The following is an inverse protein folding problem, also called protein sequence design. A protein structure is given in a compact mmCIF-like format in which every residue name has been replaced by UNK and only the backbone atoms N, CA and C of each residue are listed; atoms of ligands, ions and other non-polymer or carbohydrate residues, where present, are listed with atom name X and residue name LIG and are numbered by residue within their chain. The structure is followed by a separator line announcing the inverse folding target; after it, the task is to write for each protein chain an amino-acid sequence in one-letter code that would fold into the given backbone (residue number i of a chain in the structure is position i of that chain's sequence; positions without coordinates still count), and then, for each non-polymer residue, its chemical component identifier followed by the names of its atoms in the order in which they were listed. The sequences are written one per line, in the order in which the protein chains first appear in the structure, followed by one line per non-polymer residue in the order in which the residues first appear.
data_IF_733699881344
#
_entry.id   IF_733699881344
#
_cell.length_a   1.000
_cell.length_b   1.000
_cell.length_c   1.000
_cell.angle_alpha   90.00
_cell.angle_beta   90.00
_cell.angle_gamma   90.00
#
_symmetry.space_group_name_H-M   'P 1'
#
loop_
_entity.id
_entity.type
_entity.pdbx_description
1 polymer ?
#
# COMPACT_ATOMS: atom_id res chain seq x y z
N UNK A 1 33.63 -24.75 -4.54
CA UNK A 1 32.23 -24.43 -4.42
C UNK A 1 31.98 -23.74 -4.79
N UNK A 2 31.64 -23.15 -6.30
CA UNK A 2 30.96 -21.47 -6.31
C UNK A 2 29.74 -21.71 -6.41
N UNK A 3 28.95 -20.65 -5.04
CA UNK A 3 27.47 -20.45 -5.16
C UNK A 3 26.91 -20.31 -6.87
N UNK A 4 25.78 -20.44 -7.58
CA UNK A 4 25.28 -19.95 -8.21
C UNK A 4 24.73 -18.45 -8.30
N UNK A 5 25.11 -17.89 -9.21
CA UNK A 5 24.12 -16.59 -8.82
C UNK A 5 23.09 -16.61 -8.38
N UNK A 6 22.00 -15.61 -7.73
CA UNK A 6 21.04 -15.98 -7.36
C UNK A 6 20.04 -15.83 -8.73
N UNK A 7 18.93 -16.57 -8.65
CA UNK A 7 17.70 -16.04 -9.72
C UNK A 7 17.31 -14.91 -9.53
N UNK A 8 16.38 -14.33 -11.17
CA UNK A 8 16.03 -13.22 -11.03
C UNK A 8 14.75 -13.32 -9.84
N UNK A 9 14.38 -14.75 -9.54
CA UNK A 9 12.73 -14.90 -8.41
C UNK A 9 13.35 -14.36 -7.13
N UNK A 10 14.80 -15.64 -7.12
CA UNK A 10 15.16 -15.50 -5.67
C UNK A 10 15.54 -13.71 -5.22
N UNK A 11 16.19 -12.82 -5.92
CA UNK A 11 16.14 -11.95 -5.90
C UNK A 11 15.27 -10.94 -6.04
N UNK A 12 14.26 -11.41 -6.60
CA UNK A 12 12.79 -10.78 -6.31
C UNK A 12 12.17 -10.81 -5.12
N UNK A 13 12.40 -12.02 -4.45
CA UNK A 13 11.25 -12.89 -3.10
C UNK A 13 12.61 -12.28 -2.15
N UNK A 14 13.54 -11.59 -2.20
CA UNK A 14 15.17 -10.64 -1.36
C UNK A 14 14.55 -9.27 -1.26
N UNK A 15 14.48 -8.67 -2.27
CA UNK A 15 13.97 -7.53 -2.46
C UNK A 15 12.31 -7.08 -1.88
N UNK A 16 11.32 -8.29 -2.50
CA UNK A 16 10.22 -8.22 -1.35
C UNK A 16 10.16 -7.86 -0.09
N UNK A 17 10.67 -9.48 0.48
CA UNK A 17 11.23 -9.14 1.75
C UNK A 17 11.60 -8.09 2.53
N UNK A 18 12.46 -7.57 1.90
CA UNK A 18 13.42 -6.20 2.61
C UNK A 18 12.43 -4.61 2.83
N UNK A 19 11.92 -5.04 1.02
CA UNK A 19 10.93 -3.83 1.00
C UNK A 19 9.43 -3.81 1.97
N UNK A 20 9.16 -5.32 2.41
CA UNK A 20 8.13 -5.57 3.60
C UNK A 20 8.45 -5.90 4.55
N UNK A 21 9.54 -5.42 5.30
CA UNK A 21 10.48 -5.52 6.71
C UNK A 21 10.60 -3.98 6.20
N UNK A 22 10.51 -2.97 5.58
CA UNK A 22 10.70 -1.74 5.82
C UNK A 22 9.26 -1.26 5.94
N UNK A 23 8.35 -1.95 4.84
CA UNK A 23 6.70 -0.97 5.49
C UNK A 23 5.63 -1.47 6.41
N UNK A 24 6.23 -2.89 6.59
CA UNK A 24 6.16 -3.15 8.45
C UNK A 24 6.14 -2.65 9.72
N UNK A 25 7.43 -1.80 9.64
CA UNK A 25 8.05 -1.60 10.99
C UNK A 25 8.45 -2.52 11.35
N UNK A 26 8.96 -2.07 12.95
CA UNK A 26 9.77 -2.64 13.73
C UNK A 26 8.99 -4.44 14.57
N UNK A 27 7.77 -3.74 14.80
CA UNK A 27 6.66 -4.83 15.22
C UNK A 27 6.14 -5.36 13.49
N UNK A 28 7.10 -5.59 12.51
CA UNK A 28 6.82 -6.35 11.14
C UNK A 28 6.49 -7.98 11.59
N UNK A 29 7.10 -8.53 12.28
CA UNK A 29 7.33 -10.17 12.09
C UNK A 29 6.50 -10.34 13.22
N UNK A 30 6.74 -9.70 14.75
CA UNK A 30 5.20 -10.41 15.49
C UNK A 30 3.90 -10.02 14.88
N UNK A 31 3.84 -8.73 14.42
CA UNK A 31 2.28 -8.00 13.48
C UNK A 31 1.64 -9.76 12.42
N UNK A 32 2.72 -10.16 11.47
CA UNK A 32 2.90 -10.75 10.65
C UNK A 32 2.38 -12.75 11.08
N UNK A 33 2.99 -12.85 12.43
CA UNK A 33 3.00 -13.76 12.93
C UNK A 33 1.84 -13.85 13.58
N UNK A 34 0.90 -12.61 13.99
CA UNK A 34 -0.24 -12.77 14.48
C UNK A 34 -1.53 -12.75 13.88
N UNK A 35 -1.30 -11.82 12.55
CA UNK A 35 -2.23 -12.02 11.68
C UNK A 35 -2.94 -13.57 10.68
N UNK A 36 -1.55 -14.17 10.47
CA UNK A 36 -1.29 -15.15 9.71
C UNK A 36 -1.49 -16.32 10.83
N UNK A 37 -1.28 -16.39 12.16
CA UNK A 37 -1.26 -17.30 13.08
C UNK A 37 -2.68 -17.50 13.88
N UNK A 38 -3.32 -16.98 14.46
CA UNK A 38 -4.31 -16.68 15.03
C UNK A 38 -5.29 -17.68 14.57
N UNK A 39 -6.34 -18.39 15.00
CA UNK A 39 -6.59 -19.43 14.50
C UNK A 39 -8.04 -18.74 14.10
N UNK A 40 -8.81 -18.80 13.22
CA UNK A 40 -10.60 -18.53 12.97
C UNK A 40 -10.65 -18.25 11.51
N UNK A 41 -11.89 -18.17 11.50
CA UNK A 41 -12.21 -17.54 9.90
C UNK A 41 -11.51 -16.17 9.33
N UNK A 42 -11.71 -16.57 8.11
CA UNK A 42 -10.72 -14.89 7.13
C UNK A 42 -11.77 -14.70 6.36
N UNK A 43 -12.37 -13.40 5.48
CA UNK A 43 -13.07 -13.13 4.73
C UNK A 43 -12.70 -13.19 3.92
N UNK A 44 -11.50 -13.83 2.76
CA UNK A 44 -11.16 -14.30 2.07
C UNK A 44 -10.50 -15.34 2.23
N UNK A 45 -10.41 -16.35 1.41
CA UNK A 45 -10.52 -17.95 1.30
C UNK A 45 -8.94 -18.15 0.65
N UNK A 46 -8.07 -18.86 0.44
CA UNK A 46 -6.47 -19.21 0.57
C UNK A 46 -6.55 -18.79 -0.76
N UNK A 47 -7.22 -19.19 -1.98
CA UNK A 47 -7.17 -18.89 -2.96
C UNK A 47 -7.73 -17.68 -3.58
N UNK A 48 -8.10 -16.62 -2.45
CA UNK A 48 -8.58 -15.40 -3.41
C UNK A 48 -7.86 -14.60 -3.69
N UNK A 49 -7.92 -13.66 -5.11
CA UNK A 49 -7.31 -13.29 -5.74
C UNK A 49 -6.51 -11.67 -5.09
N UNK A 50 -7.20 -11.61 -4.11
CA UNK A 50 -6.81 -10.40 -3.06
C UNK A 50 -5.70 -10.67 -2.30
N UNK A 51 -5.65 -12.12 -2.03
CA UNK A 51 -4.15 -12.65 -1.26
C UNK A 51 -2.63 -12.77 -2.18
N UNK A 52 -3.46 -13.05 -3.69
CA UNK A 52 -2.39 -13.03 -4.47
C UNK A 52 -1.75 -11.65 -4.69
N UNK A 53 -2.94 -10.76 -4.73
CA UNK A 53 -2.16 -9.01 -5.14
C UNK A 53 -1.67 -8.63 -3.70
N UNK A 54 -1.66 -9.02 -2.49
CA UNK A 54 -1.27 -8.14 -1.57
C UNK A 54 -0.41 -8.85 -0.89
N UNK A 55 0.00 -10.16 -1.32
CA UNK A 55 1.01 -11.00 -0.81
C UNK A 55 1.92 -10.73 -1.55
N UNK A 56 1.94 -9.68 -3.32
CA UNK A 56 3.17 -9.80 -3.92
C UNK A 56 3.83 -8.66 -3.55
N UNK A 57 5.32 -8.53 -3.88
CA UNK A 57 6.09 -7.44 -3.87
C UNK A 57 5.88 -5.95 -4.68
N UNK A 58 4.87 -6.18 -5.93
CA UNK A 58 4.57 -4.90 -6.11
C UNK A 58 3.77 -4.28 -6.06
N UNK A 59 3.00 -5.10 -4.84
CA UNK A 59 1.98 -3.84 -3.43
C UNK A 59 3.31 -2.55 -3.33
N UNK A 60 4.20 -2.51 -3.17
CA UNK A 60 5.15 -1.51 -2.88
C UNK A 60 5.45 -0.31 -4.01
N UNK A 61 5.26 -0.74 -5.01
CA UNK A 61 5.50 -0.11 -6.12
C UNK A 61 3.72 0.24 -6.25
N UNK A 62 2.79 0.02 -6.20
CA UNK A 62 1.21 -0.08 -6.51
C UNK A 62 0.77 1.28 -4.88
N UNK A 63 1.51 0.95 -4.20
CA UNK A 63 1.17 1.43 -2.73
C UNK A 63 2.08 3.01 -3.04
N UNK A 64 3.07 3.41 -3.50
CA UNK A 64 3.71 4.74 -4.06
C UNK A 64 3.15 5.56 -4.70
N UNK A 65 2.29 4.25 -6.02
CA UNK A 65 1.38 4.75 -7.18
C UNK A 65 0.17 5.49 -6.47
N UNK A 66 -0.35 4.68 -5.95
CA UNK A 66 -1.87 4.80 -5.01
C UNK A 66 -1.01 6.63 -4.02
N UNK A 67 -0.40 6.58 -3.19
CA UNK A 67 -0.52 7.39 -2.57
C UNK A 67 -0.20 9.33 -3.18
N UNK A 68 0.50 8.92 -4.73
CA UNK A 68 0.19 9.74 -5.27
C UNK A 68 -0.81 10.27 -6.02
N UNK A 69 -1.94 9.35 -6.64
CA UNK A 69 -2.97 9.29 -7.53
C UNK A 69 -3.77 9.92 -6.75
N UNK A 70 -4.18 9.05 -4.98
CA UNK A 70 -5.31 9.43 -4.11
C UNK A 70 -4.58 11.18 -3.60
N UNK A 71 -3.64 11.97 -3.68
CA UNK A 71 -3.29 12.90 -3.54
C UNK A 71 -4.13 14.57 -4.51
N UNK A 72 -4.30 13.49 -5.38
CA UNK A 72 -5.03 14.79 -6.90
C UNK A 72 -6.66 15.04 -6.29
N UNK A 73 -6.94 14.24 -5.40
CA UNK A 73 -8.37 14.53 -4.62
C UNK A 73 -8.55 15.86 -3.82
N UNK A 74 -8.57 17.10 -4.02
CA UNK A 74 -8.33 18.64 -3.15
C UNK A 74 -8.89 18.06 -1.74
N UNK A 75 -10.35 17.24 -1.46
CA UNK A 75 -11.04 17.54 -0.36
C UNK A 75 -10.30 16.35 0.18
N UNK A 76 -10.30 14.86 0.27
CA UNK A 76 -9.25 13.81 0.01
C UNK A 76 -7.53 14.28 1.15
N UNK A 77 -7.23 15.37 -0.16
CA UNK A 77 -5.82 15.80 0.18
C UNK A 77 -5.79 16.68 1.36
N UNK A 78 -7.24 17.23 1.79
CA UNK A 78 -7.32 18.16 2.68
C UNK A 78 -7.67 17.34 4.57
N UNK A 79 -7.53 16.44 4.15
CA UNK A 79 -8.35 15.36 4.82
C UNK A 79 -7.10 15.12 5.33
N UNK A 80 -6.07 14.47 4.70
CA UNK A 80 -4.63 14.06 5.19
C UNK A 80 -4.35 15.34 5.79
N UNK A 81 -4.01 16.24 4.95
CA UNK A 81 -3.00 16.89 5.50
C UNK A 81 -3.39 17.94 7.04
N UNK A 82 -4.57 18.01 7.29
CA UNK A 82 -4.77 18.64 8.77
C UNK A 82 -5.16 17.73 9.71
N UNK A 83 -4.91 16.17 9.50
CA UNK A 83 -5.03 15.45 10.48
C UNK A 83 -3.97 14.23 10.55
N UNK A 84 -2.97 14.19 9.30
CA UNK A 84 -2.15 12.79 9.67
C UNK A 84 -0.45 13.11 9.96
N UNK A 85 -0.78 14.03 10.46
CA UNK A 85 0.77 14.68 10.75
C UNK A 85 1.86 14.51 9.36
N UNK A 86 0.85 14.70 8.25
CA UNK A 86 1.90 14.26 6.51
C UNK A 86 3.52 14.93 7.00
N UNK A 87 3.53 16.07 7.32
CA UNK A 87 5.50 15.82 6.96
C UNK A 87 6.06 15.52 7.82
N UNK A 88 5.36 15.08 8.94
CA UNK A 88 6.37 14.75 9.89
C UNK A 88 6.72 13.25 10.02
N UNK A 89 5.63 12.22 9.78
CA UNK A 89 5.60 10.50 9.79
C UNK A 89 4.84 9.76 8.93
N UNK A 90 5.73 10.33 7.58
CA UNK A 90 4.89 9.60 6.12
C UNK A 90 4.85 8.04 6.23
N UNK A 91 6.08 7.56 7.00
CA UNK A 91 6.52 5.85 7.51
C UNK A 91 5.73 5.19 8.69
N UNK A 92 5.22 5.88 8.99
CA UNK A 92 4.19 5.87 10.20
C UNK A 92 2.37 5.51 9.63
N UNK A 93 2.53 6.52 8.44
CA UNK A 93 1.34 6.32 8.20
C UNK A 93 0.65 4.95 6.93
N UNK A 94 2.16 4.93 6.25
CA UNK A 94 2.23 3.71 5.22
C UNK A 94 2.36 1.94 6.13
N UNK A 95 3.03 2.55 7.11
CA UNK A 95 3.02 0.70 8.12
C UNK A 95 1.45 1.03 8.78
N UNK A 96 0.69 1.96 8.76
CA UNK A 96 -0.74 1.88 9.06
C UNK A 96 -1.42 1.27 8.58
N UNK A 97 -1.37 1.89 6.97
CA UNK A 97 -2.40 1.60 5.84
C UNK A 97 -1.32 0.59 5.43
N UNK A 98 -0.75 -0.05 5.32
CA UNK A 98 -0.38 -1.83 5.32
C UNK A 98 -0.86 -2.59 6.24
N UNK A 99 -1.14 -1.85 7.29
CA UNK A 99 -1.02 -2.99 8.66
C UNK A 99 -2.65 -3.50 8.10
N UNK A 100 -3.62 -1.95 7.98
CA UNK A 100 -4.55 -2.17 8.17
C UNK A 100 -5.05 -3.40 6.91
N UNK A 101 -4.67 -3.07 5.28
CA UNK A 101 -4.33 -3.71 4.19
C UNK A 101 -4.36 -5.24 4.63
N UNK A 102 -2.98 -5.54 5.51
CA UNK A 102 -2.70 -7.24 6.03
C UNK A 102 -3.91 -8.06 7.19
N UNK A 103 -4.22 -7.05 8.20
CA UNK A 103 -5.28 -7.51 8.50
C UNK A 103 -6.66 -7.91 7.68
N UNK A 104 -7.65 -7.02 7.28
CA UNK A 104 -8.08 -7.42 6.40
C UNK A 104 -8.40 -8.15 5.33
N UNK A 105 -7.18 -8.50 5.00
CA UNK A 105 -6.90 -9.24 4.05
C UNK A 105 -6.53 -10.79 4.58
N UNK A 106 -5.80 -11.03 5.76
CA UNK A 106 -5.06 -12.54 5.75
C UNK A 106 -5.34 -12.24 7.41
N UNK A 107 -5.87 -11.35 8.18
CA UNK A 107 -6.05 -11.73 9.64
C UNK A 107 -7.90 -12.34 9.77
N UNK A 108 -7.79 -12.96 11.05
CA UNK A 108 -9.34 -13.30 11.05
C UNK A 108 -10.50 -12.31 10.97
N UNK A 109 -11.70 -12.95 10.21
CA UNK A 109 -12.66 -12.08 9.92
C UNK A 109 -13.75 -10.83 11.21
N UNK A 110 -12.98 -11.68 12.33
CA UNK A 110 -12.97 -10.43 13.64
C UNK A 110 -12.05 -9.71 14.04
N UNK A 111 -10.49 -9.67 13.34
CA UNK A 111 -9.36 -8.61 13.74
C UNK A 111 -9.85 -7.36 12.46
N UNK A 112 -10.10 -8.35 11.56
CA UNK A 112 -10.96 -7.33 10.35
C UNK A 112 -11.89 -6.52 10.51
N UNK A 113 -13.12 -6.91 10.87
CA UNK A 113 -14.13 -6.22 11.82
C UNK A 113 -13.57 -5.01 12.50
N UNK A 114 -12.99 -5.52 13.44
CA UNK A 114 -12.26 -4.43 14.11
C UNK A 114 -11.33 -3.47 13.60
N UNK A 115 -10.52 -4.06 12.79
CA UNK A 115 -10.00 -3.28 12.06
C UNK A 115 -10.38 -1.93 11.34
N UNK A 116 -12.10 -2.21 10.52
CA UNK A 116 -12.48 -1.81 9.70
C UNK A 116 -12.90 -0.53 11.02
N UNK A 117 -13.78 -0.95 11.93
CA UNK A 117 -14.37 -0.22 12.82
C UNK A 117 -13.54 0.89 13.74
N UNK A 118 -12.15 0.50 13.90
CA UNK A 118 -11.61 1.78 14.26
C UNK A 118 -11.11 2.42 13.48
N UNK A 119 -10.91 2.41 12.00
CA UNK A 119 -10.68 3.08 11.02
C UNK A 119 -12.37 4.19 10.83
N UNK A 120 -13.66 4.02 10.50
CA UNK A 120 -14.43 4.47 10.82
C UNK A 120 -14.54 5.49 11.70
N UNK A 121 -13.96 4.68 12.92
CA UNK A 121 -14.47 5.46 14.44
C UNK A 121 -13.12 6.98 13.96
N UNK A 122 -12.21 6.66 13.37
CA UNK A 122 -10.92 7.76 13.37
C UNK A 122 -11.94 8.67 11.96
N UNK A 123 -11.93 8.20 11.18
CA UNK A 123 -12.85 8.94 10.02
C UNK A 123 -13.96 9.26 10.41
N UNK A 124 -14.49 9.30 11.54
CA UNK A 124 -15.99 9.75 11.29
C UNK A 124 -15.62 11.32 12.22
N UNK A 125 -14.45 11.55 12.65
CA UNK A 125 -13.56 12.42 13.85
C UNK A 125 -13.08 13.79 12.74
N UNK A 126 -12.52 13.16 11.51
CA UNK A 126 -11.59 14.08 10.70
C UNK A 126 -12.58 14.62 9.40
N UNK A 127 -12.96 15.95 10.35
CA UNK A 127 -13.77 17.07 9.64
C UNK A 127 -12.85 18.53 9.76
N UNK A 128 -13.48 19.57 8.54
CA UNK A 128 -12.88 21.26 8.52
C UNK A 128 -13.46 21.33 7.63
N UNK A 129 -12.58 22.15 7.11
CA UNK A 129 -12.39 23.20 5.84
C UNK A 129 -11.15 22.88 4.73
N UNK A 130 -11.02 23.29 3.85
CA UNK A 130 -10.02 23.75 2.64
C UNK A 130 -9.94 25.39 2.55
N UNK A 131 -8.39 25.51 2.37
CA UNK A 131 -8.38 27.02 1.91
C UNK A 131 -9.07 27.82 1.33
N UNK A 132 -10.21 26.98 0.38
CA UNK A 132 -11.03 28.20 -0.27
C UNK A 132 -12.26 27.44 0.24
N UNK A 133 -12.25 26.98 1.38
CA UNK A 133 -13.93 27.36 2.11
C UNK A 133 -14.60 26.03 2.00
N UNK A 134 -14.65 25.07 1.51
CA UNK A 134 -15.10 23.80 0.90
C UNK A 134 -14.99 22.80 2.04
N UNK A 135 -16.16 22.44 2.88
CA UNK A 135 -16.27 21.35 3.55
C UNK A 135 -15.41 20.29 3.34
N UNK A 136 -14.78 19.47 4.48
CA UNK A 136 -14.40 17.99 4.06
C UNK A 136 -14.34 17.28 5.32
N UNK A 137 -15.68 15.99 5.18
CA UNK A 137 -15.81 14.82 6.31
C UNK A 137 -14.84 13.68 5.93
N UNK A 138 -14.30 13.09 6.28
CA UNK A 138 -12.97 11.83 5.91
C UNK A 138 -14.41 10.66 5.56
N UNK A 139 -15.37 10.22 6.52
CA UNK A 139 -15.85 9.59 6.57
C UNK A 139 -17.18 9.86 5.71
N UNK A 140 -17.06 11.03 4.50
CA UNK A 140 -18.00 11.52 3.09
C UNK A 140 -18.02 9.48 2.59
N UNK A 141 -19.19 9.08 1.96
CA UNK A 141 -18.78 7.92 1.30
C UNK A 141 -18.23 8.03 -0.39
N UNK A 142 -18.17 9.53 -0.68
CA UNK A 142 -17.90 10.26 -1.86
C UNK A 142 -16.24 10.00 -2.08
N UNK A 143 -15.79 9.94 -0.94
CA UNK A 143 -14.12 11.10 -0.66
C UNK A 143 -13.59 9.14 -0.23
N UNK A 144 -14.39 8.18 0.39
CA UNK A 144 -14.06 7.11 0.58
C UNK A 144 -13.84 5.94 -0.73
N UNK A 145 -14.88 6.58 -1.57
CA UNK A 145 -15.12 5.85 -2.63
C UNK A 145 -13.89 6.23 -3.38
N UNK A 146 -13.75 7.70 -3.89
CA UNK A 146 -12.48 8.03 -4.05
C UNK A 146 -10.74 7.34 -3.88
N UNK A 147 -10.73 7.23 -2.56
CA UNK A 147 -9.66 6.24 -2.08
C UNK A 147 -9.82 4.79 -2.39
N UNK A 148 -10.62 4.60 -2.66
CA UNK A 148 -10.26 3.06 -2.49
C UNK A 148 -10.30 2.89 -4.35
N UNK A 149 -10.79 3.37 -5.05
CA UNK A 149 -10.89 2.82 -6.79
C UNK A 149 -9.17 3.58 -6.97
N UNK A 150 -8.60 4.53 -6.46
CA UNK A 150 -7.62 5.27 -6.68
C UNK A 150 -6.42 3.96 -6.23
N UNK A 151 -6.50 3.35 -4.77
CA UNK A 151 -5.76 2.05 -3.68
C UNK A 151 -5.67 1.08 -4.90
N UNK A 152 -7.37 0.53 -5.40
CA UNK A 152 -7.47 -0.86 -6.13
C UNK A 152 -6.77 -0.81 -7.68
N UNK A 153 -6.76 0.70 -8.46
CA UNK A 153 -6.85 0.67 -9.70
C UNK A 153 -4.97 0.39 -9.44
N UNK A 154 -4.32 1.46 -8.90
CA UNK A 154 -2.78 1.17 -8.61
C UNK A 154 -1.97 0.06 -8.19
N UNK A 155 -2.81 -1.16 -7.18
CA UNK A 155 -2.25 -2.12 -6.92
C UNK A 155 -2.80 -3.13 -8.11
N UNK A 156 -3.65 -3.02 -8.88
CA UNK A 156 -4.11 -3.86 -10.18
C UNK A 156 -2.66 -3.75 -10.99
N UNK A 157 -2.95 -2.39 -11.29
CA UNK A 157 -1.55 -2.25 -12.60
C UNK A 157 -0.30 -2.72 -11.91
N UNK A 158 0.41 -2.41 -10.84
CA UNK A 158 1.54 -2.73 -10.19
C UNK A 158 1.52 -4.31 -10.41
N UNK A 159 0.63 -5.26 -9.77
CA UNK A 159 0.59 -6.37 -9.74
C UNK A 159 0.31 -7.02 -11.14
N UNK A 160 -0.51 -6.55 -12.64
CA UNK A 160 -0.37 -6.83 -13.81
C UNK A 160 0.95 -6.29 -14.36
N UNK A 161 1.93 -6.00 -13.87
CA UNK A 161 3.08 -5.26 -14.43
C UNK A 161 4.24 -6.00 -13.83
N UNK A 162 4.10 -6.57 -13.14
CA UNK A 162 5.53 -6.74 -12.05
C UNK A 162 5.22 -7.78 -10.96
N UNK A 163 4.32 -8.11 -10.61
CA UNK A 163 3.46 -9.44 -10.20
C UNK A 163 4.34 -11.00 -10.25
N UNK A 164 4.72 -11.39 -9.68
CA UNK A 164 5.66 -12.75 -10.03
C UNK A 164 4.34 -13.87 -10.72
N UNK A 165 3.31 -13.66 -10.20
CA UNK A 165 2.34 -14.64 -10.57
C UNK A 165 0.91 -13.94 -11.14
N UNK A 166 0.81 -13.42 -12.03
CA UNK A 166 0.11 -12.40 -13.10
C UNK A 166 -1.47 -13.77 -12.84
N UNK A 167 -2.46 -12.42 -12.51
CA UNK A 167 -4.22 -13.40 -12.69
C UNK A 167 -4.39 -13.05 -14.01
N UNK A 168 -5.52 -14.05 -14.44
CA UNK A 168 -6.06 -14.06 -15.91
C UNK A 168 -7.14 -12.86 -15.72
N UNK A 169 -7.31 -12.44 -16.62
CA UNK A 169 -9.03 -11.72 -16.56
C UNK A 169 -10.29 -11.71 -15.85
N UNK A 170 -10.55 -12.80 -15.53
CA UNK A 170 -11.40 -12.98 -14.32
C UNK A 170 -10.79 -13.11 -12.93
N UNK A 171 -9.64 -13.78 -12.59
CA UNK A 171 -8.91 -12.85 -11.42
C UNK A 171 -8.74 -11.99 -10.98
N UNK A 172 -8.33 -10.83 -12.06
CA UNK A 172 -8.28 -9.36 -11.82
C UNK A 172 -9.71 -8.78 -11.38
N UNK A 173 -10.76 -9.23 -12.34
CA UNK A 173 -12.36 -8.85 -11.71
C UNK A 173 -12.29 -9.35 -10.09
N UNK A 174 -12.32 -10.81 -9.94
CA UNK A 174 -12.02 -11.25 -8.90
C UNK A 174 -11.23 -10.50 -7.49
N UNK A 175 -10.37 -10.05 -7.81
CA UNK A 175 -9.59 -8.50 -7.18
C UNK A 175 -10.44 -7.66 -6.74
N UNK A 176 -10.78 -7.00 -7.61
CA UNK A 176 -12.01 -5.85 -7.27
C UNK A 176 -13.42 -5.83 -6.58
N UNK A 177 -13.46 -7.52 -6.70
CA UNK A 177 -14.60 -7.82 -6.33
C UNK A 177 -14.48 -8.14 -4.34
N UNK A 178 -13.63 -8.77 -4.73
CA UNK A 178 -12.79 -8.61 -2.80
C UNK A 178 -12.36 -7.49 -2.33
N UNK A 179 -11.58 -6.98 -3.09
CA UNK A 179 -12.02 -5.46 -2.66
C UNK A 179 -12.78 -4.62 -2.24
N UNK A 180 -14.04 -5.11 -3.24
CA UNK A 180 -15.19 -4.20 -3.00
C UNK A 180 -15.89 -4.25 -1.42
N UNK A 181 -15.69 -5.74 -1.22
CA UNK A 181 -16.06 -5.95 0.23
C UNK A 181 -15.57 -5.15 1.44
N UNK A 182 -14.50 -4.81 1.32
CA UNK A 182 -13.72 -4.50 2.22
C UNK A 182 -14.32 -2.26 2.40
N UNK A 183 -14.13 -2.45 0.89
CA UNK A 183 -14.58 -1.00 0.87
C UNK A 183 -16.65 -0.86 1.41
N UNK A 184 -16.69 -1.86 1.12
CA UNK A 184 -18.27 -1.63 1.66
C UNK A 184 -18.39 -1.54 3.18
N UNK A 185 -17.80 -2.23 3.84
CA UNK A 185 -17.31 -2.31 5.08
C UNK A 185 -16.82 -1.04 5.82
N UNK A 186 -16.21 -0.22 4.79
CA UNK A 186 -15.60 1.04 4.93
C UNK A 186 -16.65 2.38 4.95
N UNK A 187 -18.04 2.14 4.41
CA UNK A 187 -18.89 2.89 4.37
C UNK A 187 -18.72 3.16 2.87
N UNK A 188 -18.05 2.98 1.70
CA UNK A 188 -18.51 3.04 0.64
C UNK A 188 -19.57 2.50 -0.32
N UNK A 189 -20.48 3.62 -1.03
CA UNK A 189 -21.11 3.07 -1.65
C UNK A 189 -21.07 2.73 -2.90
N UNK A 190 -21.85 1.34 -3.01
CA UNK A 190 -21.53 0.73 -4.70
C UNK A 190 -20.17 0.68 -5.02
N UNK A 191 -19.38 0.26 -4.13
CA UNK A 191 -17.76 0.08 -4.66
C UNK A 191 -17.92 -0.05 -6.38
N UNK A 192 -16.73 -0.30 -7.13
CA UNK A 192 -17.11 -1.17 -8.55
C UNK A 192 -16.45 -2.75 -8.25
N UNK A 193 -16.86 -3.70 -8.86
CA UNK A 193 -17.15 -5.40 -8.55
C UNK A 193 -15.87 -5.62 -9.93
N UNK A 194 -15.99 -5.27 -10.64
CA UNK A 194 -15.22 -5.43 -11.96
C UNK A 194 -14.04 -4.17 -12.60
N UNK A 195 -13.26 -4.68 -13.32
CA UNK A 195 -12.13 -3.74 -13.21
C UNK A 195 -12.99 -2.97 -14.58
N UNK A 196 -13.19 -3.20 -15.33
CA UNK A 196 -14.44 -2.34 -16.40
C UNK A 196 -14.97 -1.15 -15.13
N UNK A 197 -16.02 -1.96 -14.35
CA UNK A 197 -16.57 -0.70 -13.24
C UNK A 197 -15.37 0.27 -12.59
N UNK A 198 -14.37 -0.22 -12.18
CA UNK A 198 -13.15 0.08 -11.59
C UNK A 198 -12.83 1.74 -12.46
N UNK A 199 -12.63 1.20 -14.10
CA UNK A 199 -12.00 2.01 -14.49
C UNK A 199 -13.26 3.39 -15.07
N UNK A 200 -14.78 3.16 -15.37
CA UNK A 200 -15.69 4.17 -15.33
C UNK A 200 -16.03 4.94 -13.82
N UNK A 201 -15.55 4.42 -12.87
CA UNK A 201 -15.77 5.00 -11.65
C UNK A 201 -14.59 6.00 -11.53
N UNK A 202 -12.77 5.41 -12.19
CA UNK A 202 -11.61 6.19 -12.19
C UNK A 202 -11.93 7.52 -13.22
N UNK A 203 -12.99 7.15 -14.14
CA UNK A 203 -13.24 8.54 -15.09
C UNK A 203 -14.39 9.56 -14.60
N UNK A 204 -14.98 8.85 -13.92
CA UNK A 204 -16.12 9.70 -13.08
C UNK A 204 -15.00 10.93 -12.25
N UNK A 205 -13.99 10.36 -11.76
CA UNK A 205 -13.35 11.46 -10.89
C UNK A 205 -12.41 12.45 -11.32
N UNK A 206 -12.08 11.97 -12.54
CA UNK A 206 -11.46 12.72 -13.78
C UNK A 206 -11.21 14.45 -13.45
N UNK A 207 -12.87 14.86 -13.56
CA UNK A 207 -13.29 16.41 -13.35
C UNK A 207 -12.81 16.41 -12.19
N UNK A 208 -12.21 16.36 -10.80
CA UNK A 208 -12.56 16.82 -9.99
C UNK A 208 -11.08 16.70 -9.33
N UNK A 209 -10.08 15.71 -9.80
CA UNK A 209 -8.48 15.97 -9.75
C UNK A 209 -7.98 17.04 -10.18
N UNK A 210 -7.03 17.70 -9.14
CA UNK A 210 -6.23 18.63 -9.39
C UNK A 210 -4.67 18.14 -8.80
N UNK A 211 -3.87 19.31 -9.21
CA UNK A 211 -2.41 19.40 -8.91
C UNK A 211 -2.29 20.66 -7.99
N UNK A 212 -3.01 20.00 -6.82
CA UNK A 212 -2.47 21.17 -5.99
C UNK A 212 -1.11 20.92 -4.85
N UNK A 213 -0.79 22.64 -4.59
CA UNK A 213 0.77 22.28 -3.93
C UNK A 213 0.75 20.81 -3.02
N UNK A 214 -0.21 20.43 -2.35
CA UNK A 214 0.04 19.59 -1.51
C UNK A 214 0.17 18.01 -2.07
N UNK A 215 -0.30 18.20 -3.03
CA UNK A 215 0.15 17.00 -4.59
C UNK A 215 1.08 17.13 -4.73
N UNK A 216 1.87 18.22 -5.01
CA UNK A 216 2.72 18.59 -5.92
C UNK A 216 4.33 18.31 -4.33
N UNK A 217 3.72 18.52 -3.17
CA UNK A 217 4.76 18.22 -1.38
C UNK A 217 4.85 16.41 -1.93
N UNK A 218 3.50 15.85 -2.04
CA UNK A 218 3.53 14.55 -2.15
C UNK A 218 4.42 13.28 -3.11
N UNK A 219 4.46 14.32 -4.53
CA UNK A 219 4.79 13.89 -5.56
C UNK A 219 6.69 14.10 -5.49
N UNK A 220 6.97 15.32 -4.81
CA UNK A 220 8.30 15.54 -4.95
C UNK A 220 9.04 14.67 -3.44
N UNK A 221 8.23 14.63 -2.34
CA UNK A 221 8.69 13.66 -1.24
C UNK A 221 8.80 11.89 -1.93
N UNK A 222 8.17 11.70 -2.54
CA UNK A 222 8.21 9.83 -3.57
C UNK A 222 9.40 10.09 -4.13
N UNK A 223 9.57 11.09 -4.69
CA UNK A 223 11.14 10.84 -5.74
C UNK A 223 12.29 10.99 -5.27
N UNK A 224 12.02 12.42 -4.07
CA UNK A 224 13.64 12.54 -3.66
C UNK A 224 13.95 11.20 -2.12
N UNK A 225 13.37 10.82 -1.92
CA UNK A 225 13.62 9.51 -1.18
C UNK A 225 14.54 8.64 -1.89
N UNK A 226 13.92 8.45 -2.90
CA UNK A 226 14.75 7.27 -4.12
C UNK A 226 16.15 7.57 -4.28
N UNK A 227 16.23 8.98 -4.21
CA UNK A 227 17.70 9.17 -4.61
C UNK A 227 18.50 9.71 -3.60
N UNK A 228 18.08 9.65 -2.46
CA UNK A 228 19.29 9.42 -0.89
C UNK A 228 18.91 8.12 -0.88
N UNK A 229 20.00 7.16 -1.48
CA UNK A 229 20.69 5.64 -1.75
C UNK A 229 22.55 6.16 -2.10
N UNK A 230 22.83 7.40 -1.81
CA UNK A 230 24.08 7.96 -1.95
C UNK A 230 25.05 7.22 -1.20
N UNK A 231 25.07 5.87 -1.27
CA UNK A 231 26.07 4.94 -1.03
C UNK A 231 26.84 4.07 -2.38
N UNK A 232 26.56 4.20 -3.26
CA UNK A 232 27.05 3.62 -4.78
C UNK A 232 27.94 4.71 -5.93
N UNK A 233 28.67 5.55 -5.45
CA UNK A 233 29.35 6.37 -6.51
C UNK A 233 30.79 6.46 -5.37
N UNK A 234 31.64 5.50 -5.51
CA UNK A 234 32.90 5.95 -6.12
C UNK A 234 33.95 6.57 -5.01
N UNK A 235 34.92 5.52 -4.43
CA UNK A 235 35.61 5.74 -3.94
C UNK A 235 36.50 4.82 -4.23
N UNK A 236 37.57 5.15 -5.48
CA UNK A 236 39.03 4.53 -5.48
C UNK A 236 40.06 4.42 -4.95
N UNK A 237 40.21 3.44 -4.14
CA UNK A 237 40.95 3.47 -3.40
C UNK A 237 41.65 1.85 -3.63
N UNK A 238 43.11 1.70 -3.58
CA UNK A 238 43.80 0.94 -4.25
C UNK A 238 43.71 -0.39 -2.99
N UNK A 239 44.16 -1.75 -3.64
CA UNK A 239 43.68 -2.76 -2.20
C UNK A 239 45.47 -2.54 -1.31
N UNK A 240 45.25 -2.42 -0.22
CA UNK A 240 45.86 -2.67 0.71
C UNK A 240 45.66 -3.77 1.86
N UNK A 241 47.04 -4.47 2.15
CA UNK A 241 46.62 -5.42 2.98
C UNK A 241 46.17 -5.79 4.22
N UNK A 242 45.85 -6.70 4.86
CA UNK A 242 45.61 -6.92 6.16
C UNK A 242 44.16 -6.98 6.83
N UNK A 243 43.11 -7.70 7.09
CA UNK A 243 42.53 -8.24 8.18
C UNK A 243 41.75 -9.69 8.24
N UNK A 244 42.41 -10.56 8.06
CA UNK A 244 41.72 -11.72 9.02
C UNK A 244 40.43 -12.19 9.47
N UNK A 245 40.34 -13.08 8.04
CA UNK A 245 40.49 -14.45 8.85
C UNK A 245 39.18 -15.00 9.76
N UNK A 246 38.11 -15.42 9.78
CA UNK A 246 38.34 -16.71 10.48
C UNK A 246 37.02 -17.04 10.61
N UNK A 247 36.03 -17.93 10.35
CA UNK A 247 34.95 -19.02 11.39
C UNK A 247 34.60 -19.55 10.20
N UNK A 248 34.62 -20.59 9.84
CA UNK A 248 34.83 -22.12 8.80
C UNK A 248 34.90 -23.22 9.41
N UNK A 249 34.40 -24.46 9.82
CA UNK A 249 34.60 -25.68 10.88
C UNK A 249 34.76 -25.11 12.13
N UNK A 250 33.54 -25.54 12.94
CA UNK A 250 33.35 -27.32 13.58
C UNK A 250 31.69 -27.70 13.74
#
# INVERSE_FOLDING_TARGET
MGWPPPTVDELRARLGSTLFRRVAGPSGEENRARIHGTPGPRWFGADSPIRAVHGDASMFAGGLAALLVQSLHPLAMAAVSAHSGFRGDPWGRLQRTSTFLAVTTFGTAEDARHAVERVRAVHERVRGRTPDGRAYHAADPHLLGWVHVAEVDCFLRAHRRYGAHPLDPAGYDGYVADAARIAEELGVERPPRSVDELAERMDAYRAELRSTPACRETARYASMRSASSSTLRGGRSTPSSSAIRAASAT
#
